data_IF_096798389449
#
_entry.id   IF_096798389449
#
_cell.length_a   1.000
_cell.length_b   1.000
_cell.length_c   1.000
_cell.angle_alpha   90.00
_cell.angle_beta   90.00
_cell.angle_gamma   90.00
#
_symmetry.space_group_name_H-M   'P 1'
#
loop_
_entity.id
_entity.type
_entity.pdbx_description
1 polymer ?
#
# COMPACT_ATOMS: atom_id res chain seq x y z
N UNK A 1 -10.85 0.39 -26.28
CA UNK A 1 -10.11 -0.92 -25.84
C UNK A 1 -9.43 -0.35 -24.65
N UNK A 2 -9.87 0.19 -23.00
CA UNK A 2 -9.46 0.33 -22.25
C UNK A 2 -8.45 -0.44 -21.62
N UNK A 3 -6.99 -0.17 -21.87
CA UNK A 3 -6.12 -1.86 -20.91
C UNK A 3 -6.07 -1.37 -19.12
N UNK A 4 -7.03 -1.52 -18.39
CA UNK A 4 -7.14 -2.07 -16.96
C UNK A 4 -5.84 -2.58 -16.74
N UNK A 5 -4.80 -2.08 -16.55
CA UNK A 5 -3.38 -2.58 -16.17
C UNK A 5 -4.19 -3.38 -14.86
N UNK A 6 -3.74 -4.37 -14.52
CA UNK A 6 -3.55 -4.83 -13.12
C UNK A 6 -2.49 -4.71 -12.07
N UNK A 7 -2.56 -4.82 -10.96
CA UNK A 7 -1.43 -4.69 -9.78
C UNK A 7 -0.40 -5.68 -10.44
N UNK A 8 1.01 -5.40 -10.65
CA UNK A 8 1.79 -6.58 -10.87
C UNK A 8 2.31 -7.33 -9.27
N UNK A 9 2.42 -8.28 -8.97
CA UNK A 9 2.43 -8.63 -7.94
C UNK A 9 3.75 -8.95 -7.45
N UNK A 10 4.17 -8.27 -6.14
CA UNK A 10 5.31 -8.88 -5.59
C UNK A 10 6.22 -9.97 -5.83
N UNK A 11 6.75 -10.14 -6.60
CA UNK A 11 7.97 -11.49 -7.33
C UNK A 11 8.84 -11.60 -5.70
N UNK A 12 7.91 -12.55 -4.93
CA UNK A 12 8.64 -12.88 -3.68
C UNK A 12 9.65 -13.42 -3.31
N UNK A 13 10.92 -13.08 -2.29
CA UNK A 13 12.20 -13.87 -2.50
C UNK A 13 12.39 -13.92 -0.84
N UNK A 14 12.38 -15.06 -0.01
CA UNK A 14 13.02 -14.91 0.81
C UNK A 14 14.63 -14.98 1.23
N UNK A 15 15.42 -14.26 2.59
CA UNK A 15 16.70 -14.42 2.49
C UNK A 15 17.02 -14.60 3.37
N UNK A 16 16.60 -14.44 4.59
CA UNK A 16 16.58 -14.88 5.81
C UNK A 16 15.34 -15.84 6.53
N UNK A 17 15.62 -17.07 6.86
CA UNK A 17 14.67 -17.51 7.91
C UNK A 17 14.18 -17.06 8.79
N UNK A 18 12.79 -17.13 9.17
CA UNK A 18 11.94 -16.79 10.01
C UNK A 18 11.22 -15.25 9.65
N UNK A 19 12.03 -14.56 8.66
CA UNK A 19 11.71 -13.00 8.25
C UNK A 19 10.78 -12.74 7.26
N UNK A 20 10.39 -11.70 6.63
CA UNK A 20 9.60 -11.73 5.72
C UNK A 20 10.24 -11.54 4.60
N UNK A 21 9.40 -11.57 3.77
CA UNK A 21 10.51 -11.32 2.09
C UNK A 21 10.65 -9.92 1.40
N UNK A 22 11.59 -10.20 0.30
CA UNK A 22 11.91 -9.19 0.07
C UNK A 22 11.07 -8.90 -1.64
N UNK A 23 10.71 -8.30 -2.03
CA UNK A 23 10.17 -7.96 -3.57
C UNK A 23 11.09 -7.70 -4.80
N UNK A 24 11.76 -8.99 -5.23
CA UNK A 24 12.86 -8.74 -6.33
C UNK A 24 12.15 -7.91 -7.66
N UNK A 25 13.17 -7.08 -7.92
CA UNK A 25 12.91 -6.62 -9.00
C UNK A 25 14.04 -6.49 -10.12
N UNK A 26 13.90 -6.95 -11.72
CA UNK A 26 15.24 -6.99 -12.62
C UNK A 26 14.71 -6.08 -13.70
N UNK A 27 15.71 -6.37 -15.10
CA UNK A 27 15.83 -5.33 -15.87
C UNK A 27 14.01 -5.54 -17.09
N UNK A 28 13.51 -6.91 -16.05
CA UNK A 28 12.27 -7.15 -17.36
C UNK A 28 11.16 -7.27 -16.31
N UNK A 29 11.15 -7.17 -14.95
CA UNK A 29 10.27 -7.25 -14.22
C UNK A 29 10.28 -6.26 -12.77
N UNK A 30 9.06 -5.36 -12.00
CA UNK A 30 8.73 -4.61 -10.85
C UNK A 30 7.71 -5.00 -10.60
N UNK A 31 7.62 -4.94 -8.97
CA UNK A 31 5.89 -5.05 -8.84
C UNK A 31 5.14 -3.72 -8.76
N UNK A 32 4.01 -3.60 -9.41
CA UNK A 32 3.39 -2.02 -9.22
C UNK A 32 1.72 -2.22 -9.04
N UNK A 33 1.28 -0.75 -8.14
CA UNK A 33 0.49 -0.92 -7.49
C UNK A 33 -0.50 -0.11 -7.98
N UNK A 34 -1.66 0.12 -9.13
CA UNK A 34 -2.35 1.00 -8.83
C UNK A 34 -3.48 1.64 -8.56
N UNK A 35 -3.21 2.74 -7.83
CA UNK A 35 -4.02 3.36 -6.83
C UNK A 35 -5.46 4.25 -7.71
N UNK A 36 -6.49 3.36 -7.13
CA UNK A 36 -7.72 3.70 -7.72
C UNK A 36 -8.48 4.19 -6.50
N UNK A 37 -9.30 5.70 -7.31
CA UNK A 37 -10.33 6.34 -6.09
C UNK A 37 -11.52 5.26 -5.58
N UNK A 38 -11.89 5.35 -4.20
CA UNK A 38 -12.64 4.00 -4.05
C UNK A 38 -14.39 4.85 -5.10
N UNK A 39 -14.90 4.31 -5.47
CA UNK A 39 -16.71 4.33 -5.87
C UNK A 39 -17.40 5.08 -4.35
N UNK A 40 -18.17 6.02 -4.76
CA UNK A 40 -19.36 6.39 -3.78
C UNK A 40 -19.56 4.95 -2.93
N UNK A 41 -19.76 4.95 -1.36
CA UNK A 41 -20.25 4.26 -0.40
C UNK A 41 -19.18 3.06 -0.27
N UNK A 42 -17.60 2.78 -1.04
CA UNK A 42 -16.71 2.01 -0.75
C UNK A 42 -15.44 2.59 -0.03
N UNK A 43 -14.65 1.68 0.43
CA UNK A 43 -13.37 2.27 0.47
C UNK A 43 -12.02 1.28 0.03
N UNK A 44 -11.25 1.40 0.02
CA UNK A 44 -9.67 0.87 -0.61
C UNK A 44 -8.87 0.69 0.94
N UNK A 45 -8.71 -0.21 0.93
CA UNK A 45 -7.36 -1.11 2.31
C UNK A 45 -5.98 -1.59 1.02
N UNK A 46 -5.08 -0.98 1.75
CA UNK A 46 -4.08 -1.46 1.16
C UNK A 46 -3.18 -2.40 2.49
N UNK A 47 -2.93 -3.49 2.42
CA UNK A 47 -2.67 -4.35 3.35
C UNK A 47 -0.80 -4.77 3.03
N UNK A 48 0.13 -4.60 4.20
CA UNK A 48 1.50 -5.28 4.48
C UNK A 48 1.74 -6.10 5.25
N UNK A 49 2.17 -7.41 5.43
CA UNK A 49 2.41 -8.13 6.11
C UNK A 49 3.97 -8.77 6.53
N UNK A 50 4.11 -9.19 7.54
CA UNK A 50 5.35 -9.81 7.97
C UNK A 50 5.44 -11.60 7.26
N UNK A 51 4.40 -12.22 6.96
CA UNK A 51 3.86 -13.38 5.80
C UNK A 51 4.12 -13.38 4.01
N UNK A 52 4.37 -11.76 3.91
CA UNK A 52 4.26 -11.55 2.60
C UNK A 52 3.35 -10.71 1.80
N UNK A 53 2.26 -9.78 2.37
CA UNK A 53 1.51 -9.65 1.79
C UNK A 53 2.35 -8.23 1.35
N UNK A 54 2.27 -7.39 0.24
CA UNK A 54 3.10 -6.06 -0.42
C UNK A 54 1.66 -5.37 -1.08
N UNK A 55 1.11 -4.32 -0.13
CA UNK A 55 0.61 -3.31 -0.68
C UNK A 55 -0.64 -3.96 -1.20
N UNK A 56 -1.29 -5.21 -0.70
CA UNK A 56 -1.99 -6.30 -1.15
C UNK A 56 -3.97 -5.07 -1.08
N UNK A 57 -4.10 -4.72 -2.63
CA UNK A 57 -5.26 -3.89 -2.34
C UNK A 57 -6.66 -5.00 -2.37
N UNK A 58 -7.59 -4.30 -1.57
CA UNK A 58 -8.89 -5.07 -1.39
C UNK A 58 -10.09 -3.60 -1.09
N UNK A 59 -11.72 -3.72 -1.85
CA UNK A 59 -12.34 -3.23 -1.44
C UNK A 59 -13.05 -3.67 -0.58
N UNK A 60 -13.42 -2.18 0.19
CA UNK A 60 -14.95 -2.77 1.33
C UNK A 60 -15.98 -1.70 1.26
N UNK A 61 -17.03 -2.03 1.57
CA UNK A 61 -18.27 -1.22 1.31
C UNK A 61 -18.74 -0.99 3.17
N UNK A 62 -19.44 0.62 2.89
CA UNK A 62 -19.91 0.86 4.23
C UNK A 62 -21.03 0.33 4.60
N UNK A 63 -21.34 -0.09 5.60
CA UNK A 63 -22.96 -0.34 6.74
C UNK A 63 -23.36 0.83 6.82
N UNK A 64 -24.62 1.17 6.80
CA UNK A 64 -25.45 2.10 7.21
C UNK A 64 -25.25 1.30 8.82
N UNK A 65 -24.66 1.90 9.74
CA UNK A 65 -24.50 1.51 10.96
C UNK A 65 -25.57 2.71 12.03
N UNK A 66 -26.59 2.03 12.48
CA UNK A 66 -27.61 2.76 12.93
C UNK A 66 -26.82 2.95 14.44
N UNK A 67 -26.41 4.50 14.47
CA UNK A 67 -26.13 4.64 16.29
C UNK A 67 -27.15 4.47 17.21
N UNK A 68 -26.62 3.67 18.43
CA UNK A 68 -27.86 3.18 19.52
C UNK A 68 -29.10 2.12 19.13
N UNK A 69 -28.50 1.45 17.68
CA UNK A 69 -29.26 -0.41 17.92
C UNK A 69 -28.33 -1.19 19.11
N UNK A 70 -29.27 -1.85 20.00
CA UNK A 70 -28.31 -2.74 20.56
C UNK A 70 -27.54 -3.50 20.04
N UNK A 71 -26.75 -3.75 19.49
CA UNK A 71 -25.85 -5.07 19.10
C UNK A 71 -25.65 -6.09 19.90
N UNK A 72 -26.80 -6.65 19.69
CA UNK A 72 -26.91 -7.72 20.53
C UNK A 72 -25.42 -8.69 21.12
N UNK A 73 -24.60 -9.09 20.47
CA UNK A 73 -22.99 -9.44 20.31
C UNK A 73 -21.58 -8.46 20.17
N UNK A 74 -21.48 -7.15 21.12
CA UNK A 74 -20.71 -6.53 20.91
C UNK A 74 -20.33 -5.96 21.74
N UNK A 75 -19.79 -6.72 23.01
CA UNK A 75 -18.99 -6.59 24.22
C UNK A 75 -17.45 -6.67 23.91
N UNK A 76 -17.17 -6.47 22.66
CA UNK A 76 -15.64 -6.51 22.54
C UNK A 76 -15.10 -6.48 21.03
N UNK A 77 -16.05 -5.32 20.35
CA UNK A 77 -15.58 -4.51 18.97
C UNK A 77 -14.52 -3.58 19.49
N UNK A 78 -13.49 -3.71 19.03
CA UNK A 78 -12.73 -1.95 18.89
C UNK A 78 -13.25 -0.87 17.54
N UNK A 79 -13.73 -0.04 18.24
CA UNK A 79 -14.50 0.90 17.21
C UNK A 79 -13.64 2.28 17.11
N UNK A 80 -13.18 2.61 15.91
CA UNK A 80 -12.21 4.05 15.50
C UNK A 80 -13.03 5.26 15.31
N UNK A 81 -13.43 6.10 15.81
CA UNK A 81 -14.27 7.13 15.61
C UNK A 81 -13.44 8.63 15.20
N UNK A 82 -14.00 8.74 13.50
CA UNK A 82 -12.75 10.21 13.39
C UNK A 82 -13.89 11.34 13.39
N UNK A 83 -13.11 12.59 13.75
CA UNK A 83 -13.85 13.44 14.50
C UNK A 83 -13.18 14.51 12.84
N UNK A 84 -14.00 15.41 11.46
CA UNK A 84 -13.72 15.81 10.79
C UNK A 84 -14.12 17.38 11.26
N UNK A 85 -14.12 17.75 12.67
CA UNK A 85 -14.08 19.26 13.01
C UNK A 85 -13.00 19.51 13.60
N UNK A 86 -12.26 18.56 13.99
CA UNK A 86 -11.42 18.44 15.13
C UNK A 86 -10.33 18.41 14.34
N UNK A 87 -9.27 19.37 13.96
CA UNK A 87 -8.37 19.64 13.07
C UNK A 87 -6.91 19.85 13.55
N UNK A 88 -5.83 19.06 13.29
CA UNK A 88 -4.10 19.49 13.41
C UNK A 88 -3.35 19.89 12.42
N UNK A 89 -2.12 19.73 12.51
CA UNK A 89 -1.19 20.21 11.56
C UNK A 89 -1.34 19.37 9.70
N UNK A 90 -1.16 20.30 8.72
CA UNK A 90 -1.02 20.48 7.76
C UNK A 90 0.23 19.23 7.43
N UNK A 91 0.17 18.04 6.69
CA UNK A 91 0.83 17.41 5.69
C UNK A 91 1.91 18.24 4.68
N UNK A 92 3.03 18.27 4.65
CA UNK A 92 3.99 18.56 3.47
C UNK A 92 3.83 17.71 2.53
N UNK A 93 4.25 16.51 3.00
CA UNK A 93 4.78 15.38 2.28
C UNK A 93 5.60 14.44 3.03
N UNK A 94 5.73 13.47 2.17
CA UNK A 94 6.54 11.90 2.58
C UNK A 94 7.81 11.76 1.53
N UNK A 95 9.48 11.08 1.57
CA UNK A 95 9.89 11.54 1.17
C UNK A 95 10.84 10.65 1.40
N UNK A 96 12.42 10.34 0.92
CA UNK A 96 13.78 9.92 1.09
C UNK A 96 14.63 11.16 0.76
N UNK A 97 15.95 10.57 1.08
CA UNK A 97 17.18 11.36 0.87
C UNK A 97 17.89 11.21 -0.28
N UNK A 98 18.32 12.11 -0.97
CA UNK A 98 18.94 12.11 -2.73
C UNK A 98 20.45 11.92 -1.95
N UNK A 99 21.50 11.20 -1.30
CA UNK A 99 22.59 11.25 -1.24
C UNK A 99 23.46 10.56 -2.30
N UNK A 100 24.89 11.24 -2.18
CA UNK A 100 25.47 10.25 -3.09
C UNK A 100 25.43 8.92 -3.95
N UNK A 101 25.22 8.02 -2.35
CA UNK A 101 25.38 6.70 -2.15
C UNK A 101 24.07 6.32 -2.78
N UNK A 102 22.92 6.66 -2.57
CA UNK A 102 21.59 6.66 -3.19
C UNK A 102 22.01 6.94 -4.86
N UNK A 103 22.77 7.73 -5.12
CA UNK A 103 22.63 7.91 -6.36
C UNK A 103 23.78 7.15 -7.24
N UNK A 104 24.72 6.84 -6.45
CA UNK A 104 25.39 5.92 -6.91
C UNK A 104 25.48 4.42 -7.11
N UNK A 105 24.41 3.91 -6.01
CA UNK A 105 23.94 2.84 -6.39
C UNK A 105 22.74 2.49 -7.65
N UNK A 106 22.11 4.03 -7.51
CA UNK A 106 20.69 3.99 -8.49
C UNK A 106 21.31 3.64 -9.90
N UNK A 107 22.67 4.51 -10.15
CA UNK A 107 23.54 4.56 -11.22
C UNK A 107 24.12 3.48 -11.51
N UNK A 108 24.55 2.17 -10.57
CA UNK A 108 24.95 1.25 -11.10
C UNK A 108 23.84 0.19 -11.77
N UNK A 109 22.52 0.47 -11.73
CA UNK A 109 21.76 -0.60 -11.92
C UNK A 109 21.67 -0.02 -13.87
N UNK A 110 21.00 -1.44 -14.82
CA UNK A 110 20.80 -1.14 -16.11
C UNK A 110 19.48 0.28 -16.09
N UNK A 111 19.25 0.77 -17.27
CA UNK A 111 18.77 2.26 -17.82
C UNK A 111 17.24 1.40 -17.18
N UNK A 112 16.94 0.29 -17.82
CA UNK A 112 15.78 0.01 -17.20
C UNK A 112 15.05 -0.36 -16.09
N UNK A 113 16.02 -0.62 -15.30
CA UNK A 113 16.40 -0.98 -13.86
C UNK A 113 15.94 0.43 -13.06
N UNK A 114 16.69 1.38 -13.61
CA UNK A 114 16.56 2.82 -12.77
C UNK A 114 15.58 3.59 -13.29
N UNK A 115 14.72 3.00 -14.51
CA UNK A 115 12.98 3.48 -14.41
C UNK A 115 12.11 3.09 -13.54
N UNK A 116 12.62 1.71 -13.42
CA UNK A 116 11.46 1.11 -12.26
C UNK A 116 12.11 1.40 -10.95
N UNK A 117 12.65 1.71 -10.72
CA UNK A 117 13.03 2.23 -9.36
C UNK A 117 12.56 3.50 -8.88
N UNK A 118 12.16 3.88 -9.68
CA UNK A 118 11.86 5.58 -9.23
C UNK A 118 10.17 6.12 -10.13
N UNK A 119 9.77 5.01 -10.31
CA UNK A 119 8.13 4.94 -11.02
C UNK A 119 7.15 4.78 -9.65
#
# INVERSE_FOLDING_TARGET
MFNYSTDKPCAARRIVENDSVVCVCNSTYCDDVIREHPAPGTFVVYTSTKSGLRFKKSVGHWSNIVYGQPMNHAYDRLTLRLNASERYQTIVGFGGGISDSAAINWKDLSPELQDYFIQ
#
